data_IF_035581492166
#
_entry.id   IF_035581492166
#
_cell.length_a   1.000
_cell.length_b   1.000
_cell.length_c   1.000
_cell.angle_alpha   90.00
_cell.angle_beta   90.00
_cell.angle_gamma   90.00
#
_symmetry.space_group_name_H-M   'P 1'
#
loop_
_entity.id
_entity.type
_entity.pdbx_description
1 polymer ?
#
# COMPACT_ATOMS: atom_id res chain seq x y z
N UNK A 1 4.48 -29.75 2.14
CA UNK A 1 5.87 -30.19 2.90
C UNK A 1 5.52 -30.25 4.00
N UNK A 2 4.93 -31.74 5.01
CA UNK A 2 4.70 -31.64 6.49
C UNK A 2 6.08 -32.41 7.02
N UNK A 3 6.22 -31.70 8.65
CA UNK A 3 7.63 -32.41 9.41
C UNK A 3 6.74 -32.66 10.41
N UNK A 4 6.37 -33.72 10.80
CA UNK A 4 6.30 -33.61 12.37
C UNK A 4 7.87 -34.19 13.20
N UNK A 5 7.65 -33.34 14.21
CA UNK A 5 8.60 -33.86 15.38
C UNK A 5 8.08 -34.31 16.79
N UNK A 6 8.17 -35.45 16.87
CA UNK A 6 7.45 -36.00 18.55
C UNK A 6 8.45 -35.96 19.34
N UNK A 7 8.82 -34.88 19.91
CA UNK A 7 9.77 -34.61 21.22
C UNK A 7 9.00 -33.72 22.14
N UNK A 8 9.06 -33.99 23.32
CA UNK A 8 8.03 -33.85 24.93
C UNK A 8 8.49 -32.48 25.68
N UNK A 9 9.64 -32.11 25.48
CA UNK A 9 10.69 -31.21 26.43
C UNK A 9 10.85 -29.26 25.97
N UNK A 10 10.72 -29.35 24.63
CA UNK A 10 10.63 -27.72 24.76
C UNK A 10 10.28 -27.20 23.16
N UNK A 11 9.02 -26.58 23.25
CA UNK A 11 8.31 -26.52 22.12
C UNK A 11 7.81 -25.35 21.42
N UNK A 12 9.07 -24.66 21.43
CA UNK A 12 9.12 -23.43 21.07
C UNK A 12 10.18 -23.06 20.36
N UNK A 13 10.92 -23.22 19.03
CA UNK A 13 11.81 -22.80 17.85
C UNK A 13 11.29 -22.11 17.66
N UNK A 14 11.85 -20.43 18.06
CA UNK A 14 11.36 -19.18 17.51
C UNK A 14 12.53 -19.18 16.31
N UNK A 15 11.39 -19.51 15.14
CA UNK A 15 12.14 -19.22 13.85
C UNK A 15 12.06 -17.46 13.85
N UNK A 16 13.11 -17.22 13.95
CA UNK A 16 13.23 -15.60 13.40
C UNK A 16 14.07 -15.90 12.04
N UNK A 17 13.12 -15.54 11.48
CA UNK A 17 13.67 -15.33 9.73
C UNK A 17 13.67 -13.36 9.41
N UNK A 18 15.14 -13.55 9.91
CA UNK A 18 16.03 -12.53 9.81
C UNK A 18 16.08 -12.06 8.47
N UNK A 19 15.20 -11.60 7.56
CA UNK A 19 14.99 -11.17 6.22
C UNK A 19 15.33 -9.49 6.10
N UNK A 20 16.54 -9.56 5.66
CA UNK A 20 16.68 -7.38 5.02
C UNK A 20 15.69 -7.90 3.69
N UNK A 21 15.27 -6.85 4.41
CA UNK A 21 13.92 -6.75 3.45
C UNK A 21 13.86 -5.08 3.05
N UNK A 22 14.62 -5.67 1.97
CA UNK A 22 15.39 -4.27 0.82
C UNK A 22 14.23 -3.44 0.20
N UNK A 23 13.44 -2.39 0.74
CA UNK A 23 12.45 -1.68 -0.18
C UNK A 23 12.49 -1.91 -1.34
N UNK A 24 11.29 -2.26 -2.04
CA UNK A 24 11.46 -2.30 -3.59
C UNK A 24 10.56 -0.93 -3.98
N UNK A 25 10.03 -0.30 -3.19
CA UNK A 25 9.88 1.19 -3.47
C UNK A 25 10.03 1.92 -2.37
N UNK A 26 10.01 3.74 -2.48
CA UNK A 26 10.19 4.53 -1.44
C UNK A 26 8.42 4.96 -1.59
N UNK A 27 7.82 4.98 -0.60
CA UNK A 27 6.08 5.73 -1.03
C UNK A 27 6.35 7.38 -0.19
N UNK A 28 6.23 8.40 -0.96
CA UNK A 28 6.16 9.61 -0.22
C UNK A 28 4.21 10.27 -0.39
N UNK A 29 3.65 10.85 0.35
CA UNK A 29 4.03 10.10 2.06
C UNK A 29 4.19 8.67 2.09
N UNK A 30 4.53 7.81 3.27
CA UNK A 30 4.61 6.62 3.83
C UNK A 30 2.83 6.48 3.75
N UNK A 31 2.14 7.29 3.99
CA UNK A 31 0.32 6.82 4.66
C UNK A 31 -0.33 7.73 3.70
N UNK A 32 -1.26 7.11 2.82
CA UNK A 32 -2.25 7.98 2.53
C UNK A 32 -3.35 8.22 3.92
N UNK A 33 -3.45 9.90 3.99
CA UNK A 33 -4.76 10.53 5.27
C UNK A 33 -5.41 11.08 4.75
N UNK A 34 -6.73 10.90 4.42
CA UNK A 34 -7.72 11.48 4.04
C UNK A 34 -8.35 12.09 5.23
N UNK A 35 -8.37 13.26 5.74
CA UNK A 35 -9.03 14.02 6.85
C UNK A 35 -9.23 15.16 6.47
N UNK A 36 -10.96 15.58 6.24
CA UNK A 36 -11.75 16.78 6.30
C UNK A 36 -13.09 16.54 7.12
N UNK A 37 -13.68 17.51 6.24
CA UNK A 37 -15.55 17.35 6.93
C UNK A 37 -16.45 17.00 5.70
N UNK A 38 -17.57 16.33 6.16
CA UNK A 38 -18.68 15.96 5.25
C UNK A 38 -18.68 16.84 3.84
N UNK A 39 -18.72 16.06 3.27
CA UNK A 39 -19.10 16.99 1.89
C UNK A 39 -18.04 18.04 1.30
N UNK A 40 -16.54 17.84 1.14
CA UNK A 40 -15.78 18.63 1.29
C UNK A 40 -15.33 17.29 0.15
N UNK A 41 -14.93 17.73 -1.36
CA UNK A 41 -13.77 17.02 -1.41
C UNK A 41 -12.49 16.66 -1.33
N UNK A 42 -11.87 15.19 -0.54
CA UNK A 42 -11.10 14.56 0.36
C UNK A 42 -10.22 13.95 -0.82
N UNK A 43 -8.97 14.54 -0.98
CA UNK A 43 -7.79 13.83 -2.14
C UNK A 43 -6.68 13.74 -1.42
N UNK A 44 -5.94 12.80 -1.33
CA UNK A 44 -4.54 12.65 -0.88
C UNK A 44 -3.67 12.03 -2.26
N UNK A 45 -2.47 12.25 -2.44
CA UNK A 45 -1.87 11.91 -3.34
C UNK A 45 -0.71 11.38 -2.59
N UNK A 46 0.58 9.98 -2.90
CA UNK A 46 1.44 9.61 -3.15
C UNK A 46 1.86 9.58 -4.29
N UNK A 47 3.60 9.51 -3.83
CA UNK A 47 4.43 8.58 -5.01
C UNK A 47 5.09 7.63 -4.70
N UNK A 48 5.31 6.45 -5.57
CA UNK A 48 5.54 5.54 -5.59
C UNK A 48 6.93 5.82 -6.57
N UNK A 49 8.13 5.45 -6.10
CA UNK A 49 9.28 5.67 -6.82
C UNK A 49 9.60 4.11 -6.19
N UNK A 50 10.70 3.81 -7.05
CA UNK A 50 11.64 2.51 -7.50
C UNK A 50 12.76 2.80 -6.34
N UNK A 51 12.75 2.01 -5.37
CA UNK A 51 14.02 2.45 -4.68
C UNK A 51 15.59 2.00 -5.30
N UNK A 52 15.52 1.16 -6.21
CA UNK A 52 16.84 1.55 -7.24
C UNK A 52 16.20 2.14 -8.77
N UNK A 53 17.14 2.76 -8.81
CA UNK A 53 17.05 3.81 -10.23
C UNK A 53 17.16 2.67 -11.89
N UNK A 54 17.53 1.68 -11.38
CA UNK A 54 18.07 1.08 -12.31
C UNK A 54 16.90 0.30 -12.72
N UNK A 55 15.71 0.22 -11.54
CA UNK A 55 15.08 -1.22 -11.87
C UNK A 55 13.81 -0.22 -12.58
N UNK A 56 13.09 -0.71 -13.66
CA UNK A 56 11.93 -0.36 -14.14
C UNK A 56 10.80 -1.49 -13.75
N UNK A 57 10.04 -1.23 -13.00
CA UNK A 57 8.87 -1.91 -13.06
C UNK A 57 7.14 -1.57 -13.53
N UNK A 58 6.77 -2.52 -13.92
CA UNK A 58 5.17 -2.21 -13.93
C UNK A 58 4.25 -2.85 -13.03
N UNK A 59 2.95 -1.84 -12.77
CA UNK A 59 1.66 -2.48 -12.15
C UNK A 59 1.01 -2.84 -13.47
N UNK A 60 0.60 -3.83 -12.88
CA UNK A 60 -0.16 -4.98 -13.71
C UNK A 60 -1.40 -4.80 -13.13
N UNK A 61 -1.76 -4.90 -11.68
CA UNK A 61 -3.44 -4.65 -11.11
C UNK A 61 -2.97 -3.59 -9.92
N UNK A 62 -4.68 -3.21 -9.70
CA UNK A 62 -4.24 -2.24 -8.42
C UNK A 62 -5.50 -2.91 -7.65
N UNK A 63 -6.03 -2.84 -6.60
CA UNK A 63 -7.48 -2.99 -5.96
C UNK A 63 -7.30 -2.69 -4.49
N UNK A 64 -8.51 -2.04 -4.03
CA UNK A 64 -8.50 -1.68 -2.42
C UNK A 64 -9.19 -3.38 -1.76
N UNK A 65 -9.38 -3.20 -0.93
CA UNK A 65 -9.81 -4.35 -0.21
C UNK A 65 -11.12 -4.07 0.37
N UNK A 66 -11.73 -3.14 0.56
CA UNK A 66 -12.66 -2.98 1.00
C UNK A 66 -13.71 -1.64 0.29
N UNK A 67 -12.65 -0.83 -0.81
CA UNK A 67 -13.33 -0.03 -1.73
C UNK A 67 -14.44 0.84 -1.74
N UNK A 68 -15.21 0.59 -0.23
CA UNK A 68 -16.53 1.26 0.06
C UNK A 68 -16.47 2.38 0.00
N UNK A 69 -15.34 2.83 0.64
CA UNK A 69 -15.35 4.37 1.17
C UNK A 69 -14.16 5.09 -0.02
N UNK A 70 -13.36 4.63 -0.62
CA UNK A 70 -12.38 5.46 -1.44
C UNK A 70 -12.34 4.91 -2.92
N UNK A 71 -12.03 6.15 -3.43
CA UNK A 71 -11.59 5.78 -5.25
C UNK A 71 -10.65 6.11 -5.17
N UNK A 72 -9.67 5.63 -6.39
CA UNK A 72 -8.39 5.95 -6.63
C UNK A 72 -7.75 5.51 -7.89
N UNK A 73 -6.91 6.14 -8.57
CA UNK A 73 -6.45 6.36 -10.06
C UNK A 73 -4.91 6.05 -9.84
N UNK A 74 -4.16 5.66 -10.62
CA UNK A 74 -2.63 5.29 -10.48
C UNK A 74 -1.92 5.62 -12.01
N UNK A 75 -1.23 6.62 -12.03
CA UNK A 75 -0.68 7.46 -13.22
C UNK A 75 0.73 7.13 -13.04
N UNK A 76 1.42 6.71 -14.10
CA UNK A 76 2.61 6.27 -15.11
C UNK A 76 3.07 7.46 -15.21
N UNK A 77 4.50 7.78 -14.74
CA UNK A 77 5.29 9.06 -15.18
C UNK A 77 6.52 9.05 -15.60
N UNK A 78 6.52 8.96 -16.90
CA UNK A 78 7.61 8.16 -17.53
C UNK A 78 8.52 9.55 -17.98
N UNK A 79 8.03 10.63 -17.99
CA UNK A 79 8.90 12.03 -17.49
C UNK A 79 9.65 12.29 -17.07
N UNK A 80 9.64 11.12 -15.37
CA UNK A 80 10.29 11.31 -14.55
C UNK A 80 11.78 9.96 -14.42
N UNK A 81 13.06 10.53 -14.00
CA UNK A 81 13.98 9.59 -13.66
C UNK A 81 14.86 9.37 -12.51
N UNK A 82 14.48 8.20 -12.05
CA UNK A 82 13.46 6.98 -12.73
C UNK A 82 11.95 7.41 -12.82
N UNK A 83 11.56 6.56 -13.69
CA UNK A 83 9.77 6.80 -13.97
C UNK A 83 9.38 6.47 -12.58
N UNK A 84 8.27 7.16 -12.11
CA UNK A 84 7.43 7.18 -11.26
C UNK A 84 5.99 6.82 -11.31
N UNK A 85 5.18 6.58 -10.21
CA UNK A 85 3.72 6.48 -10.17
C UNK A 85 3.34 7.40 -9.25
N UNK A 86 2.25 8.16 -9.76
CA UNK A 86 1.35 8.66 -8.63
C UNK A 86 -0.04 7.93 -8.42
N UNK A 87 -0.20 7.58 -7.27
CA UNK A 87 -1.43 6.95 -6.66
C UNK A 87 -2.37 7.82 -6.34
N UNK A 88 -3.50 8.69 -6.66
CA UNK A 88 -4.31 9.64 -6.20
C UNK A 88 -5.12 8.53 -5.52
N UNK A 89 -5.61 8.70 -4.23
CA UNK A 89 -6.80 8.63 -3.72
C UNK A 89 -8.12 9.28 -2.87
N UNK A 90 -9.33 9.33 -3.28
CA UNK A 90 -10.38 10.33 -3.33
C UNK A 90 -10.98 9.71 -2.40
N UNK A 91 -11.36 10.30 -1.06
CA UNK A 91 -12.47 9.75 -0.42
C UNK A 91 -14.20 10.44 -0.95
N UNK A 92 -14.73 8.69 -0.89
CA UNK A 92 -16.49 9.01 -1.70
C UNK A 92 -17.24 8.44 -0.21
N UNK A 93 -16.51 8.64 0.67
CA UNK A 93 -17.34 8.44 2.22
C UNK A 93 -17.97 9.55 2.23
N UNK A 94 -19.78 10.07 2.27
CA UNK A 94 -20.02 11.32 2.63
C UNK A 94 -20.55 11.62 4.21
N UNK A 95 -20.92 10.05 5.22
CA UNK A 95 -20.85 10.50 6.71
C UNK A 95 -20.04 10.42 7.44
N UNK A 96 -19.86 11.14 8.39
CA UNK A 96 -18.62 11.30 9.27
C UNK A 96 -18.37 10.12 10.08
N UNK A 97 -17.11 9.89 10.34
CA UNK A 97 -16.62 8.95 10.91
C UNK A 97 -15.01 8.22 10.33
N UNK A 98 -14.67 7.27 10.61
CA UNK A 98 -13.03 6.62 10.39
C UNK A 98 -13.42 5.54 9.75
N UNK A 99 -12.46 5.78 8.77
CA UNK A 99 -12.33 3.94 8.12
C UNK A 99 -10.53 3.77 7.68
N UNK A 100 -10.00 2.48 7.60
CA UNK A 100 -8.94 1.90 7.36
C UNK A 100 -9.33 1.15 5.86
N UNK A 101 -8.82 1.23 4.93
CA UNK A 101 -8.48 0.47 3.61
C UNK A 101 -7.21 0.17 3.23
N UNK A 102 -6.94 -0.96 2.45
CA UNK A 102 -5.60 -1.17 1.99
C UNK A 102 -6.01 -1.48 0.44
N UNK A 103 -5.06 -0.67 -0.15
CA UNK A 103 -4.27 -0.89 -1.86
C UNK A 103 -3.35 -1.71 -2.45
N UNK A 104 -3.88 -2.95 -2.48
CA UNK A 104 -2.48 -3.78 -3.10
C UNK A 104 -2.71 -3.41 -4.19
N UNK A 105 -1.46 -3.25 -4.07
CA UNK A 105 -0.54 -2.75 -5.65
C UNK A 105 0.02 -4.42 -6.37
N UNK A 106 -0.02 -4.82 -7.62
CA UNK A 106 0.91 -6.14 -8.00
C UNK A 106 1.68 -5.91 -9.17
N UNK A 107 2.43 -6.04 -8.89
CA UNK A 107 3.56 -5.59 -10.25
C UNK A 107 4.14 -6.76 -10.38
N UNK A 108 4.56 -6.55 -12.19
CA UNK A 108 5.45 -7.62 -13.50
C UNK A 108 6.59 -8.52 -12.35
N UNK A 109 6.69 -7.71 -11.49
CA UNK A 109 8.44 -8.64 -10.31
C UNK A 109 7.82 -9.41 -9.41
N UNK A 110 6.10 -10.01 -9.28
CA UNK A 110 5.41 -10.81 -8.45
C UNK A 110 5.41 -9.91 -7.17
N UNK A 111 5.80 -8.91 -6.76
CA UNK A 111 5.73 -8.03 -5.96
C UNK A 111 4.96 -7.41 -5.29
N UNK A 112 4.16 -7.12 -4.34
CA UNK A 112 3.08 -6.46 -3.66
C UNK A 112 3.54 -5.32 -3.56
N UNK A 113 2.39 -4.24 -3.51
CA UNK A 113 3.37 -2.97 -2.39
C UNK A 113 1.83 -2.71 -2.01
N UNK A 114 1.93 -3.21 -0.36
CA UNK A 114 0.63 -2.63 0.32
C UNK A 114 0.29 -1.16 0.76
N UNK A 115 -0.55 -0.46 0.33
CA UNK A 115 -0.99 0.69 0.70
C UNK A 115 -1.81 1.00 1.51
N UNK A 116 -1.62 1.86 2.87
CA UNK A 116 -2.84 1.44 3.81
C UNK A 116 -2.90 3.51 3.73
N UNK A 117 -4.75 2.83 3.92
CA UNK A 117 -5.48 4.20 3.46
C UNK A 117 -5.92 4.68 4.75
N UNK A 118 -6.04 5.70 5.40
CA UNK A 118 -6.82 5.94 6.44
C UNK A 118 -7.87 7.56 6.49
N UNK A 119 -8.85 7.19 6.66
CA UNK A 119 -9.84 8.12 6.42
C UNK A 119 -10.54 8.94 8.32
N UNK A 120 -10.54 10.18 7.96
CA UNK A 120 -11.22 10.79 9.35
C UNK A 120 -12.23 11.62 8.79
N UNK A 121 -13.42 11.18 8.43
CA UNK A 121 -14.15 12.56 8.30
C UNK A 121 -14.66 13.10 9.84
N UNK A 122 -14.90 14.19 10.09
CA UNK A 122 -15.05 15.01 11.44
C UNK A 122 -16.26 16.07 11.18
N UNK A 123 -17.08 15.85 11.74
CA UNK A 123 -18.02 17.02 11.91
C UNK A 123 -17.76 17.88 11.97
#
# INVERSE_FOLDING_TARGET
MKVHTNDPAQPLIGLELVGQVNAFVLLTPAIIELSGKPGQAITSKMTITPADPKMDFKIDQAAARDSRNIRFEIKRNDQATPARYELIVENIKKEPGRYVDLITIWTDTSRKIPIRVFGNITQ
#
